data_IF_825669049821
#
_entry.id   IF_825669049821
#
_cell.length_a   1.000
_cell.length_b   1.000
_cell.length_c   1.000
_cell.angle_alpha   90.00
_cell.angle_beta   90.00
_cell.angle_gamma   90.00
#
_symmetry.space_group_name_H-M   'P 1'
#
loop_
_entity.id
_entity.type
_entity.pdbx_description
1 polymer ?
#
# COMPACT_ATOMS: atom_id res chain seq x y z
N UNK A 1 5.09 -22.61 4.08
CA UNK A 1 4.03 -21.99 3.76
C UNK A 1 4.76 -20.29 3.93
N UNK A 2 4.71 -20.32 5.25
CA UNK A 2 5.58 -19.04 6.01
C UNK A 2 7.14 -18.36 5.60
N UNK A 3 8.09 -18.98 5.41
CA UNK A 3 8.96 -19.03 4.98
C UNK A 3 8.82 -18.92 3.52
N UNK A 4 8.57 -19.19 2.74
CA UNK A 4 7.61 -18.85 1.29
C UNK A 4 7.74 -17.80 0.89
N UNK A 5 7.32 -16.23 1.80
CA UNK A 5 6.99 -15.00 1.87
C UNK A 5 7.37 -14.78 2.79
N UNK A 6 8.05 -14.94 3.97
CA UNK A 6 9.04 -14.14 4.98
C UNK A 6 9.88 -13.98 3.76
N UNK A 7 10.93 -14.82 3.52
CA UNK A 7 12.12 -15.17 2.51
C UNK A 7 12.21 -14.29 0.77
N UNK A 8 10.69 -14.08 0.28
CA UNK A 8 10.36 -13.82 -1.38
C UNK A 8 11.14 -12.31 -0.72
N UNK A 9 11.43 -11.94 -2.31
CA UNK A 9 12.28 -11.01 -2.81
C UNK A 9 11.08 -9.97 -2.93
N UNK A 10 9.79 -10.40 -3.54
CA UNK A 10 8.78 -9.85 -3.60
C UNK A 10 7.83 -10.72 -4.03
N UNK A 11 6.63 -10.62 -3.25
CA UNK A 11 5.06 -11.56 -3.91
C UNK A 11 4.84 -10.90 -4.75
N UNK A 12 4.09 -11.17 -5.76
CA UNK A 12 3.20 -10.86 -7.15
C UNK A 12 1.48 -10.94 -6.52
N UNK A 13 0.49 -9.72 -6.43
CA UNK A 13 -0.58 -9.90 -5.39
C UNK A 13 -1.56 -9.98 -6.64
N UNK A 14 -2.35 -11.28 -7.21
CA UNK A 14 -3.27 -10.34 -8.50
C UNK A 14 -4.72 -10.13 -8.23
N UNK A 15 -4.28 -9.18 -7.36
CA UNK A 15 -5.25 -8.23 -6.12
C UNK A 15 -6.66 -8.05 -6.58
N UNK A 16 -7.10 -7.81 -8.61
CA UNK A 16 -7.82 -7.32 -9.04
C UNK A 16 -8.56 -8.82 -9.20
N UNK A 17 -8.21 -10.03 -9.45
CA UNK A 17 -8.38 -10.96 -10.01
C UNK A 17 -9.31 -12.04 -9.43
N UNK A 18 -10.32 -12.28 -9.47
CA UNK A 18 -11.66 -13.03 -8.68
C UNK A 18 -11.03 -14.48 -8.54
N UNK A 19 -10.30 -15.38 -9.83
CA UNK A 19 -10.14 -16.62 -9.88
C UNK A 19 -8.72 -16.42 -10.63
N UNK A 20 -8.08 -17.89 -10.44
CA UNK A 20 -6.54 -18.22 -11.22
C UNK A 20 -7.09 -18.03 -12.37
N UNK A 21 -8.16 -17.58 -13.73
CA UNK A 21 -8.32 -17.70 -15.33
C UNK A 21 -7.81 -16.63 -15.74
N UNK A 22 -8.56 -15.40 -14.76
CA UNK A 22 -8.39 -13.96 -15.29
C UNK A 22 -6.92 -13.00 -15.29
N UNK A 23 -5.55 -13.82 -14.71
CA UNK A 23 -4.13 -12.85 -14.77
C UNK A 23 -4.37 -11.93 -14.06
N UNK A 24 -2.89 -11.28 -14.46
CA UNK A 24 -2.42 -9.82 -13.63
C UNK A 24 -3.36 -8.42 -14.55
N UNK A 25 -2.84 -8.37 -15.81
CA UNK A 25 -3.55 -7.36 -16.44
C UNK A 25 -4.78 -7.07 -16.92
N UNK A 26 -5.04 -5.69 -16.85
CA UNK A 26 -6.57 -5.31 -16.97
C UNK A 26 -6.43 -4.37 -18.12
N UNK A 27 -7.34 -3.75 -18.83
CA UNK A 27 -7.61 -2.38 -19.42
C UNK A 27 -7.66 -1.40 -18.69
N UNK A 28 -7.02 -0.57 -18.73
CA UNK A 28 -7.11 0.22 -17.91
C UNK A 28 -6.94 1.97 -18.32
N UNK A 29 -7.68 2.74 -17.64
CA UNK A 29 -7.77 4.44 -18.45
C UNK A 29 -6.67 5.44 -17.53
N UNK A 30 -6.25 6.09 -18.54
CA UNK A 30 -4.78 6.42 -18.06
C UNK A 30 -5.11 7.19 -17.04
N UNK A 31 -6.20 7.67 -17.26
CA UNK A 31 -6.08 9.32 -16.16
C UNK A 31 -6.52 8.50 -14.73
N UNK A 32 -6.51 7.46 -14.68
CA UNK A 32 -6.96 6.89 -13.16
C UNK A 32 -5.23 6.80 -12.67
N UNK A 33 -4.45 6.76 -13.21
CA UNK A 33 -2.92 7.20 -12.61
C UNK A 33 -2.41 7.95 -12.74
N UNK A 34 -3.13 9.29 -12.87
CA UNK A 34 -2.59 10.39 -12.70
C UNK A 34 -3.54 11.30 -11.74
N UNK A 35 -2.56 11.84 -10.75
CA UNK A 35 -2.89 12.91 -9.50
C UNK A 35 -3.83 13.92 -10.14
N UNK A 36 -4.96 14.16 -9.50
CA UNK A 36 -5.96 14.90 -9.71
C UNK A 36 -5.52 16.35 -9.61
N UNK A 37 -6.36 17.42 -10.42
CA UNK A 37 -5.73 19.04 -9.74
C UNK A 37 -6.91 19.97 -10.23
N UNK A 38 -6.99 20.84 -9.01
CA UNK A 38 -8.25 21.64 -9.10
C UNK A 38 -7.15 23.04 -8.65
N UNK A 39 -7.71 24.07 -10.04
CA UNK A 39 -7.32 25.71 -9.83
C UNK A 39 -8.92 26.21 -9.11
N UNK A 40 -7.73 26.88 -8.05
CA UNK A 40 -8.70 27.52 -6.93
C UNK A 40 -8.46 29.04 -7.60
N UNK A 41 -9.48 30.17 -7.62
CA UNK A 41 -9.12 31.38 -7.37
C UNK A 41 -9.16 32.26 -5.95
N UNK A 42 -7.88 32.82 -5.84
CA UNK A 42 -8.70 33.43 -4.56
C UNK A 42 -8.53 34.93 -4.61
N UNK A 43 -8.67 35.73 -3.48
CA UNK A 43 -9.04 36.83 -3.32
C UNK A 43 -8.16 37.92 -3.74
N UNK A 44 -6.77 37.96 -4.17
CA UNK A 44 -5.91 38.55 -4.52
C UNK A 44 -5.66 37.82 -5.99
N UNK A 45 -6.86 37.61 -6.85
CA UNK A 45 -6.71 37.63 -7.98
C UNK A 45 -5.70 36.68 -8.71
N UNK A 46 -4.91 35.50 -7.98
CA UNK A 46 -4.12 35.01 -8.53
C UNK A 46 -4.53 33.53 -8.20
N UNK A 47 -5.07 32.95 -9.56
CA UNK A 47 -5.28 31.44 -9.61
C UNK A 47 -4.04 30.16 -8.88
N UNK A 48 -4.21 29.36 -8.27
CA UNK A 48 -3.70 28.87 -7.70
C UNK A 48 -3.76 27.46 -8.05
N UNK A 49 -3.19 26.52 -8.36
CA UNK A 49 -3.36 24.97 -8.87
C UNK A 49 -3.22 24.26 -7.54
N UNK A 50 -3.83 23.22 -7.15
CA UNK A 50 -4.06 22.56 -5.89
C UNK A 50 -4.02 20.81 -6.33
N UNK A 51 -2.63 20.01 -5.81
CA UNK A 51 -2.94 18.49 -6.29
C UNK A 51 -3.95 18.04 -4.83
N UNK A 52 -5.13 17.27 -5.79
CA UNK A 52 -5.99 16.74 -4.94
C UNK A 52 -6.15 14.75 -5.61
N UNK A 53 -6.61 14.24 -4.05
CA UNK A 53 -6.56 12.91 -4.08
C UNK A 53 -7.51 12.29 -3.46
N UNK A 54 -7.70 10.87 -3.27
CA UNK A 54 -8.79 10.68 -2.03
C UNK A 54 -8.08 10.03 -0.92
N UNK A 55 -7.60 10.23 -0.01
CA UNK A 55 -6.96 10.04 1.23
C UNK A 55 -7.03 8.32 1.30
N UNK A 56 -7.80 7.78 0.80
CA UNK A 56 -8.44 6.70 1.14
C UNK A 56 -7.46 5.50 0.01
N UNK A 57 -6.94 5.78 -1.36
CA UNK A 57 -6.46 5.81 -2.51
C UNK A 57 -5.61 4.40 -2.47
N UNK A 58 -4.70 4.28 -1.66
CA UNK A 58 -3.92 3.04 -1.77
C UNK A 58 -4.19 2.06 -0.75
N UNK A 59 -5.48 2.04 -0.27
CA UNK A 59 -6.48 1.06 0.83
C UNK A 59 -7.39 0.42 -0.06
N UNK A 60 -8.13 1.70 -1.61
CA UNK A 60 -8.73 1.32 -2.06
C UNK A 60 -7.96 0.49 -3.30
N UNK A 61 -6.92 0.70 -3.06
CA UNK A 61 -6.43 0.01 -4.60
C UNK A 61 -5.86 -1.64 -3.84
N UNK A 62 -5.27 -1.98 -3.15
CA UNK A 62 -4.48 -2.65 -2.78
C UNK A 62 -6.26 -3.69 -2.00
N UNK A 63 -7.01 -3.16 -1.86
CA UNK A 63 -8.65 -4.18 -1.38
C UNK A 63 -9.12 -4.63 -2.60
N UNK A 64 -9.52 -5.97 -2.74
CA UNK A 64 -10.02 -6.53 -4.04
C UNK A 64 -10.25 -8.04 -3.53
N UNK A 65 -11.15 -8.57 -4.44
CA UNK A 65 -11.83 -10.09 -4.38
C UNK A 65 -10.58 -11.09 -3.93
N UNK A 66 -9.18 -10.60 -4.44
CA UNK A 66 -7.85 -12.23 -3.63
C UNK A 66 -8.14 -11.46 -1.89
N UNK A 67 -8.19 -9.93 -1.63
CA UNK A 67 -7.70 -10.09 -0.32
C UNK A 67 -9.26 -10.33 0.69
N UNK A 68 -10.09 -10.98 0.15
CA UNK A 68 -11.23 -11.82 1.01
C UNK A 68 -10.71 -13.10 1.43
N UNK A 69 -10.30 -13.71 0.70
CA UNK A 69 -9.46 -14.86 1.15
C UNK A 69 -8.54 -15.26 2.31
N UNK A 70 -9.05 -15.67 2.75
CA UNK A 70 -8.21 -16.05 4.21
C UNK A 70 -7.01 -16.38 4.45
N UNK A 71 -6.37 -17.31 3.70
CA UNK A 71 -4.57 -17.32 3.31
C UNK A 71 -4.59 -16.26 2.94
N UNK A 72 -4.91 -15.14 2.00
CA UNK A 72 -3.91 -14.14 1.94
C UNK A 72 -3.35 -13.05 3.12
N UNK A 73 -4.23 -13.18 3.99
CA UNK A 73 -3.80 -12.44 4.94
C UNK A 73 -1.76 -12.67 5.22
N UNK A 74 -2.09 -14.20 5.48
CA UNK A 74 -0.72 -14.13 5.77
C UNK A 74 0.79 -14.60 4.29
N UNK A 75 -0.07 -14.04 2.89
CA UNK A 75 0.47 -14.29 2.07
C UNK A 75 1.20 -12.32 2.00
N UNK A 76 0.43 -11.76 2.43
CA UNK A 76 0.75 -10.29 2.40
C UNK A 76 1.61 -9.87 3.20
N UNK A 77 1.46 -10.12 4.76
CA UNK A 77 1.72 -9.85 6.22
C UNK A 77 3.63 -10.36 6.00
N UNK A 78 3.53 -11.62 5.94
CA UNK A 78 5.01 -12.27 6.06
C UNK A 78 5.69 -11.35 4.69
N UNK A 79 5.36 -11.38 3.60
CA UNK A 79 6.00 -10.59 2.44
C UNK A 79 6.65 -9.37 2.57
N UNK A 80 7.87 -9.30 2.73
CA UNK A 80 8.65 -8.46 2.44
C UNK A 80 8.19 -7.08 2.02
N UNK A 81 7.94 -7.31 0.91
CA UNK A 81 7.15 -6.41 -0.57
C UNK A 81 6.51 -6.93 -1.25
N UNK A 82 5.26 -6.36 -1.48
CA UNK A 82 4.22 -7.09 -2.48
C UNK A 82 3.92 -6.23 -3.26
N UNK A 83 4.00 -6.65 -4.49
CA UNK A 83 3.19 -5.81 -5.78
C UNK A 83 2.04 -6.53 -6.10
N UNK A 84 1.10 -5.48 -6.01
CA UNK A 84 -0.48 -5.58 -6.25
C UNK A 84 -0.58 -5.35 -7.58
N UNK A 85 -1.40 -6.16 -8.47
CA UNK A 85 -1.73 -5.67 -9.95
C UNK A 85 -3.01 -5.78 -9.62
N UNK A 86 -3.89 -4.45 -9.25
CA UNK A 86 -5.16 -3.60 -9.00
C UNK A 86 -5.63 -3.88 -10.04
N UNK A 87 -7.33 -3.28 -9.65
CA UNK A 87 -7.89 -2.53 -11.01
C UNK A 87 -7.31 -1.88 -11.92
N UNK A 88 -6.97 -0.70 -11.35
CA UNK A 88 -6.44 0.22 -12.07
C UNK A 88 -5.57 0.51 -12.57
N UNK A 89 -4.43 0.52 -11.60
CA UNK A 89 -2.92 0.70 -11.75
C UNK A 89 -2.06 -0.67 -10.41
N UNK A 90 -1.30 -0.13 -11.06
CA UNK A 90 0.00 -1.40 -9.83
C UNK A 90 0.24 -0.70 -8.65
N UNK A 91 0.64 -1.08 -7.81
CA UNK A 91 0.99 -0.77 -5.74
C UNK A 91 2.20 -1.72 -5.67
N UNK A 92 2.66 -0.46 -5.21
CA UNK A 92 4.02 -1.47 -4.35
C UNK A 92 3.72 -0.94 -2.84
N UNK A 93 3.90 -2.14 -2.07
CA UNK A 93 3.34 -2.13 -1.16
C UNK A 93 5.03 -2.52 -0.40
N UNK A 94 5.94 -1.61 1.08
CA UNK A 94 6.68 -2.66 1.77
C UNK A 94 6.42 -1.94 3.17
N UNK A 95 7.02 -2.25 4.59
CA UNK A 95 6.94 -2.12 5.68
C UNK A 95 7.30 -0.64 5.82
N UNK A 96 8.25 -0.01 4.80
CA UNK A 96 8.21 0.93 4.98
C UNK A 96 7.25 2.03 3.95
N UNK A 97 6.76 1.99 3.24
CA UNK A 97 6.46 2.92 2.18
C UNK A 97 5.55 2.23 1.45
N UNK A 98 4.11 2.73 0.76
CA UNK A 98 3.52 2.19 -0.30
C UNK A 98 4.06 3.51 -1.29
N UNK A 99 3.58 2.66 -2.73
CA UNK A 99 3.77 3.98 -3.88
C UNK A 99 2.29 3.21 -5.07
N UNK A 100 2.08 4.10 -5.28
CA UNK A 100 1.34 3.44 -6.31
C UNK A 100 1.95 4.35 -8.36
N UNK A 101 1.48 3.93 -9.11
CA UNK A 101 1.48 4.48 -10.45
C UNK A 101 1.13 6.30 -10.66
N UNK A 102 -0.07 6.59 -9.38
CA UNK A 102 -0.18 7.75 -9.27
C UNK A 102 1.22 8.56 -8.42
N UNK A 103 1.56 8.24 -7.40
CA UNK A 103 2.34 8.40 -6.71
C UNK A 103 3.83 7.74 -6.63
N UNK A 104 4.93 7.65 -7.62
CA UNK A 104 5.88 6.82 -7.61
C UNK A 104 7.22 7.28 -6.77
N UNK A 105 7.07 8.46 -6.84
CA UNK A 105 8.48 8.80 -5.89
C UNK A 105 8.01 9.33 -4.25
N UNK A 106 6.61 9.66 -3.86
CA UNK A 106 6.06 10.04 -2.50
C UNK A 106 4.77 9.66 -2.36
N UNK A 107 4.08 9.12 -1.60
CA UNK A 107 2.97 8.77 -1.44
C UNK A 107 2.15 9.65 0.12
N UNK A 108 1.03 10.22 -0.09
CA UNK A 108 -0.23 10.90 0.64
C UNK A 108 0.33 10.03 2.22
N UNK A 109 0.98 10.16 2.92
CA UNK A 109 0.51 9.66 4.49
C UNK A 109 -0.80 10.55 4.70
N UNK A 110 -1.57 9.41 5.45
CA UNK A 110 -2.84 9.96 5.93
C UNK A 110 -2.63 10.98 7.58
N UNK A 111 -2.15 12.89 7.23
CA UNK A 111 -2.55 13.16 8.52
C UNK A 111 -4.16 13.51 9.38
N UNK A 112 -3.64 12.60 9.93
CA UNK A 112 -4.51 12.34 10.90
C UNK A 112 -5.94 11.83 11.04
N UNK A 113 -6.19 10.85 9.97
CA UNK A 113 -7.47 9.11 10.01
C UNK A 113 -7.08 8.57 11.43
N UNK A 114 -8.36 8.44 12.10
CA UNK A 114 -8.35 7.60 12.57
C UNK A 114 -7.68 6.03 12.28
N UNK A 115 -6.78 5.80 12.39
CA UNK A 115 -5.63 4.84 11.65
C UNK A 115 -6.45 3.28 11.62
N UNK A 116 -7.36 2.81 10.63
CA UNK A 116 -7.12 1.32 10.38
C UNK A 116 -6.14 1.21 10.00
N UNK A 117 -5.19 0.15 10.72
CA UNK A 117 -3.92 -0.25 10.36
C UNK A 117 -3.75 -1.04 8.73
N UNK A 118 -3.32 -0.38 7.94
CA UNK A 118 -2.52 -1.56 6.90
C UNK A 118 -2.27 -2.96 7.63
N UNK A 119 -1.86 -3.98 7.02
CA UNK A 119 -1.91 -4.82 7.87
C UNK A 119 -0.45 -4.75 8.06
N UNK A 120 0.43 -4.42 6.91
CA UNK A 120 1.98 -4.00 7.39
C UNK A 120 2.22 -3.41 8.48
N UNK A 121 1.08 -2.28 8.43
CA UNK A 121 1.51 -1.09 9.59
C UNK A 121 1.62 -1.72 11.31
N UNK A 122 0.62 -2.84 11.11
CA UNK A 122 0.21 -4.05 12.50
C UNK A 122 1.70 -4.67 13.12
N UNK A 123 2.17 -4.63 12.23
CA UNK A 123 3.74 -5.08 12.52
C UNK A 123 4.79 -4.52 13.78
N UNK A 124 4.54 -3.14 13.02
CA UNK A 124 5.26 -1.70 13.89
C UNK A 124 3.94 -1.75 15.10
N UNK A 125 3.46 -1.91 15.72
CA UNK A 125 2.51 -2.29 16.73
C UNK A 125 2.98 -3.51 17.70
N UNK A 126 3.64 -4.72 16.95
CA UNK A 126 3.95 -5.73 17.73
C UNK A 126 5.57 -5.98 18.22
N UNK A 127 6.64 -4.89 17.44
CA UNK A 127 7.84 -4.55 17.65
C UNK A 127 8.06 -3.67 18.86
N UNK A 128 7.09 -2.57 19.12
CA UNK A 128 7.50 -1.88 20.21
C UNK A 128 7.63 -2.59 21.36
N UNK A 129 6.43 -4.20 21.39
CA UNK A 129 7.23 -4.83 22.70
C UNK A 129 8.58 -5.58 22.76
N UNK A 130 9.15 -5.42 21.49
CA UNK A 130 10.74 -6.55 21.52
C UNK A 130 11.67 -5.72 21.47
N UNK A 131 11.87 -4.11 21.77
CA UNK A 131 12.93 -3.71 21.87
C UNK A 131 13.88 -3.68 23.36
N UNK A 132 12.66 -4.26 24.06
CA UNK A 132 13.31 -4.54 25.45
C UNK A 132 14.02 -5.74 25.67
N UNK A 133 14.71 -6.53 24.74
CA UNK A 133 15.08 -7.60 25.10
C UNK A 133 16.37 -7.71 24.46
N UNK A 134 17.20 -6.61 23.56
CA UNK A 134 18.35 -6.67 22.89
C UNK A 134 20.04 -5.98 23.96
N UNK A 135 19.37 -5.84 24.92
CA UNK A 135 20.03 -5.03 25.93
C UNK A 135 20.82 -5.91 27.05
N UNK A 136 20.47 -7.14 27.05
CA UNK A 136 20.35 -8.09 27.97
C UNK A 136 21.83 -9.23 27.80
N UNK A 137 22.86 -9.15 26.67
CA UNK A 137 23.68 -10.09 26.53
C UNK A 137 24.87 -9.04 25.68
N UNK A 138 25.47 -8.39 26.48
CA UNK A 138 26.76 -7.47 26.66
C UNK A 138 27.35 -7.27 27.77
N UNK A 139 27.63 -8.45 28.65
CA UNK A 139 28.61 -7.55 30.28
C UNK A 139 29.05 -9.45 30.40
N UNK A 140 29.89 -9.91 30.01
CA UNK A 140 30.65 -10.96 30.28
C UNK A 140 32.91 -10.62 29.14
#
# INVERSE_FOLDING_TARGET
MHQVYANSACTISATASEGPDEGLFRSRIVQETLIGHIKVQFADGKPRRFDVWDQHHMQRLTQGPLTDRGWVFQERILSPRVLHFAKTQAVWECFEMHKSEMFPRWSPRPADAVYTPDLKAIDAFFDDGHRRTAWAKEEN
#
